data_IF_516708385801
#
_entry.id   IF_516708385801
#
_cell.length_a   1.000
_cell.length_b   1.000
_cell.length_c   1.000
_cell.angle_alpha   90.00
_cell.angle_beta   90.00
_cell.angle_gamma   90.00
#
_symmetry.space_group_name_H-M   'P 1'
#
loop_
_entity.id
_entity.type
_entity.pdbx_description
1 polymer ?
#
# COMPACT_ATOMS: atom_id res chain seq x y z
N UNK A 1 30.17 3.72 -10.14
CA UNK A 1 30.75 2.50 -10.33
C UNK A 1 29.37 1.83 -11.84
N UNK A 2 28.34 1.80 -12.15
CA UNK A 2 27.32 1.81 -12.81
C UNK A 2 27.86 3.14 -13.90
N UNK A 3 27.44 4.57 -13.61
CA UNK A 3 27.91 5.30 -14.50
C UNK A 3 29.73 5.40 -15.09
N UNK A 4 30.06 5.24 -13.72
CA UNK A 4 31.73 5.04 -15.02
C UNK A 4 31.87 3.72 -15.60
N UNK A 5 31.42 2.53 -15.57
CA UNK A 5 31.46 1.74 -16.23
C UNK A 5 30.67 2.22 -17.96
N UNK A 6 29.29 2.63 -17.83
CA UNK A 6 28.99 3.04 -18.64
C UNK A 6 29.88 4.20 -19.67
N UNK A 7 30.84 5.22 -18.77
CA UNK A 7 31.54 6.32 -19.66
C UNK A 7 32.69 5.03 -19.90
N UNK A 8 33.35 4.14 -19.38
CA UNK A 8 34.58 3.38 -20.08
C UNK A 8 34.31 2.88 -20.90
N UNK A 9 33.28 2.38 -21.12
CA UNK A 9 32.28 1.49 -22.48
C UNK A 9 32.41 2.24 -23.78
N UNK A 10 31.59 3.65 -23.57
CA UNK A 10 31.55 5.18 -24.48
C UNK A 10 33.36 5.05 -24.57
N UNK A 11 34.46 5.38 -23.63
CA UNK A 11 35.72 5.22 -24.26
C UNK A 11 36.66 4.61 -24.55
N UNK A 12 36.01 2.69 -24.95
CA UNK A 12 36.51 1.93 -25.11
C UNK A 12 36.09 1.70 -26.51
N UNK A 13 34.92 2.65 -27.24
CA UNK A 13 34.36 2.73 -28.56
C UNK A 13 35.41 4.04 -29.28
N UNK A 14 36.10 4.49 -28.63
CA UNK A 14 36.85 5.67 -29.39
C UNK A 14 38.33 4.95 -29.71
N UNK A 15 38.82 3.71 -29.02
CA UNK A 15 39.94 3.04 -29.24
C UNK A 15 39.88 1.65 -29.83
N UNK A 16 38.54 1.61 -30.65
CA UNK A 16 38.07 0.73 -31.31
C UNK A 16 38.33 -0.86 -30.52
N UNK A 17 37.90 -0.77 -29.17
CA UNK A 17 38.10 -1.90 -28.49
C UNK A 17 36.31 -2.28 -27.86
N UNK A 18 36.21 -3.63 -28.93
CA UNK A 18 34.31 -3.96 -28.60
C UNK A 18 34.41 -4.76 -27.47
N UNK A 19 33.88 -4.99 -26.36
CA UNK A 19 33.46 -6.21 -25.69
C UNK A 19 32.79 -7.09 -27.28
N UNK A 20 32.69 -8.93 -26.79
CA UNK A 20 32.38 -9.31 -27.24
C UNK A 20 30.67 -10.19 -27.40
N UNK A 21 30.03 -9.22 -26.79
CA UNK A 21 28.81 -10.00 -26.44
C UNK A 21 28.08 -9.72 -27.79
N UNK A 22 27.19 -10.58 -27.70
CA UNK A 22 26.56 -10.90 -28.96
C UNK A 22 24.69 -10.92 -28.65
N UNK A 23 24.65 -11.30 -27.44
CA UNK A 23 23.23 -11.19 -26.87
C UNK A 23 23.26 -10.52 -25.16
N UNK A 24 22.13 -10.06 -24.79
CA UNK A 24 22.34 -9.22 -23.39
C UNK A 24 20.51 -9.52 -22.96
N UNK A 25 20.40 -10.47 -21.95
CA UNK A 25 19.45 -11.12 -21.32
C UNK A 25 19.11 -10.47 -19.88
N UNK A 26 17.95 -9.59 -19.90
CA UNK A 26 17.71 -8.98 -18.87
C UNK A 26 16.65 -9.43 -18.02
N UNK A 27 16.25 -9.67 -17.10
CA UNK A 27 15.51 -10.80 -16.46
C UNK A 27 14.86 -9.60 -15.58
N UNK A 28 13.34 -9.76 -14.84
CA UNK A 28 12.82 -8.94 -13.92
C UNK A 28 12.88 -7.17 -14.87
N UNK A 29 12.63 -6.95 -15.83
CA UNK A 29 13.22 -5.69 -16.57
C UNK A 29 12.56 -4.40 -15.91
N UNK A 30 11.00 -4.87 -15.51
CA UNK A 30 9.92 -3.84 -14.59
C UNK A 30 10.40 -3.56 -13.66
N UNK A 31 12.06 -3.84 -13.27
CA UNK A 31 12.39 -3.30 -11.89
C UNK A 31 13.69 -2.55 -12.14
N UNK A 32 13.89 -1.87 -13.70
CA UNK A 32 15.11 -1.43 -14.32
C UNK A 32 15.22 -0.12 -13.39
N UNK A 33 16.51 0.20 -13.12
CA UNK A 33 16.65 1.53 -12.58
C UNK A 33 17.13 2.47 -14.20
N UNK A 34 17.09 3.96 -13.92
CA UNK A 34 17.71 4.35 -15.05
C UNK A 34 19.10 4.30 -15.81
N UNK A 35 19.75 3.91 -14.70
CA UNK A 35 21.27 4.27 -14.70
C UNK A 35 22.16 2.56 -15.18
N UNK A 36 20.81 1.31 -14.89
CA UNK A 36 21.24 0.39 -15.65
C UNK A 36 21.18 0.26 -16.55
N UNK A 37 19.50 0.71 -17.36
CA UNK A 37 19.20 0.84 -18.54
C UNK A 37 20.35 1.49 -19.30
N UNK A 38 20.84 2.53 -19.31
CA UNK A 38 22.11 3.29 -19.83
C UNK A 38 22.90 2.71 -20.21
N UNK A 39 23.27 1.93 -18.84
CA UNK A 39 24.52 1.03 -19.01
C UNK A 39 24.48 -0.58 -20.26
N UNK A 40 23.04 -1.25 -20.44
CA UNK A 40 22.46 -1.68 -21.28
C UNK A 40 22.59 -1.07 -22.33
N UNK A 41 22.35 0.49 -22.92
CA UNK A 41 22.12 0.80 -24.01
C UNK A 41 23.47 1.12 -24.84
N UNK A 42 24.16 1.37 -23.38
CA UNK A 42 25.88 1.77 -24.28
C UNK A 42 26.67 0.06 -24.77
N UNK A 43 25.80 -0.99 -23.77
CA UNK A 43 26.83 -2.07 -24.42
C UNK A 43 25.87 -2.31 -25.40
N UNK A 44 24.97 -2.12 -25.93
CA UNK A 44 24.25 -2.66 -27.51
C UNK A 44 24.81 -1.37 -28.25
N UNK A 45 25.04 0.07 -27.96
CA UNK A 45 25.48 0.94 -29.12
C UNK A 45 26.98 0.17 -29.52
N UNK A 46 27.89 -0.14 -28.35
CA UNK A 46 29.21 -0.22 -28.72
C UNK A 46 29.64 -1.41 -29.50
N UNK A 47 28.77 -2.79 -29.20
CA UNK A 47 28.74 -4.26 -29.20
C UNK A 47 27.98 -4.61 -30.39
N UNK A 48 26.88 -3.62 -30.97
CA UNK A 48 25.95 -4.37 -31.36
C UNK A 48 25.05 -5.60 -30.92
N UNK A 49 25.23 -5.90 -29.76
CA UNK A 49 24.69 -6.79 -29.26
C UNK A 49 22.84 -7.07 -29.26
N UNK A 50 22.22 -7.90 -29.38
CA UNK A 50 20.62 -8.36 -29.28
C UNK A 50 20.46 -8.02 -28.02
N UNK A 51 19.22 -7.64 -27.50
CA UNK A 51 18.45 -7.69 -26.28
C UNK A 51 17.49 -8.46 -26.32
N UNK A 52 17.23 -9.23 -25.14
CA UNK A 52 16.03 -9.77 -24.54
C UNK A 52 16.12 -9.02 -23.31
N UNK A 53 14.53 -8.86 -22.87
CA UNK A 53 14.27 -7.98 -22.05
C UNK A 53 12.76 -8.82 -21.50
N UNK A 54 12.98 -9.58 -20.16
CA UNK A 54 12.08 -10.16 -19.48
C UNK A 54 11.24 -9.42 -18.25
N UNK A 55 10.09 -9.21 -18.43
CA UNK A 55 9.61 -8.72 -17.32
C UNK A 55 7.99 -8.63 -16.87
N UNK A 56 7.37 -8.41 -15.83
CA UNK A 56 5.93 -8.45 -15.68
C UNK A 56 5.80 -7.17 -14.88
N UNK A 57 4.80 -5.90 -15.63
CA UNK A 57 4.90 -4.40 -15.25
C UNK A 57 3.60 -4.67 -13.90
N UNK A 58 2.95 -5.50 -14.15
CA UNK A 58 1.58 -5.99 -12.32
C UNK A 58 2.28 -6.45 -11.19
N UNK A 59 3.68 -6.20 -11.90
CA UNK A 59 4.76 -6.77 -10.48
C UNK A 59 5.75 -5.85 -10.28
N UNK A 60 5.76 -4.50 -10.93
CA UNK A 60 6.75 -3.20 -10.14
C UNK A 60 6.35 -2.86 -9.28
N UNK A 61 7.25 -2.64 -7.97
CA UNK A 61 7.13 -2.53 -7.00
C UNK A 61 8.58 -2.08 -6.18
N UNK A 62 9.42 -1.55 -6.86
CA UNK A 62 10.62 -0.94 -6.00
C UNK A 62 10.75 0.35 -7.11
N UNK A 63 9.93 0.87 -7.06
CA UNK A 63 9.92 2.58 -7.16
C UNK A 63 10.67 3.47 -6.79
N UNK A 64 10.91 3.10 -5.03
CA UNK A 64 11.16 3.60 -4.24
C UNK A 64 13.14 3.53 -4.00
N UNK A 65 13.49 2.11 -5.16
CA UNK A 65 14.74 1.83 -5.08
C UNK A 65 15.10 2.75 -6.65
N UNK A 66 14.80 3.46 -7.49
CA UNK A 66 14.65 3.98 -8.66
C UNK A 66 14.36 3.10 -10.05
N UNK A 67 13.44 2.76 -9.54
CA UNK A 67 12.83 1.20 -11.04
C UNK A 67 12.25 2.38 -11.12
N UNK A 68 12.00 2.48 -12.63
CA UNK A 68 11.25 3.06 -13.70
C UNK A 68 10.47 2.53 -14.68
N UNK A 69 9.15 2.03 -14.65
CA UNK A 69 8.41 1.89 -15.16
C UNK A 69 8.09 2.06 -16.92
N UNK A 70 7.92 3.20 -16.80
CA UNK A 70 8.34 3.54 -18.46
C UNK A 70 9.39 3.47 -18.94
N UNK A 71 10.38 2.61 -18.82
CA UNK A 71 11.46 2.42 -19.43
C UNK A 71 11.27 0.45 -19.81
N UNK A 72 10.18 0.26 -19.31
CA UNK A 72 9.75 -1.34 -19.73
C UNK A 72 8.38 -0.65 -20.55
N UNK A 73 7.45 -0.24 -20.54
CA UNK A 73 6.62 0.38 -21.56
C UNK A 73 6.66 0.99 -22.55
N UNK A 74 8.08 1.85 -22.34
CA UNK A 74 8.80 2.27 -23.96
C UNK A 74 9.81 1.47 -24.37
N UNK A 75 10.05 0.15 -23.93
CA UNK A 75 11.36 -0.26 -24.30
C UNK A 75 11.76 -0.49 -25.70
N UNK A 76 10.66 -0.93 -27.03
CA UNK A 76 10.73 -0.51 -28.16
C UNK A 76 11.29 0.97 -28.44
N UNK A 77 10.36 1.56 -28.17
CA UNK A 77 10.90 3.01 -28.70
C UNK A 77 12.67 3.23 -28.25
N UNK A 78 13.02 2.76 -26.97
CA UNK A 78 14.52 3.49 -26.55
C UNK A 78 15.39 2.67 -27.68
N UNK A 79 14.76 1.03 -27.33
CA UNK A 79 15.88 -0.26 -28.04
C UNK A 79 15.87 -0.19 -29.61
N UNK A 80 14.87 0.44 -29.83
CA UNK A 80 14.85 0.10 -31.49
C UNK A 80 14.03 -0.95 -31.82
N UNK A 81 14.00 -1.40 -33.26
CA UNK A 81 13.29 -2.08 -33.92
C UNK A 81 13.09 -3.77 -33.01
N UNK A 82 12.42 -4.02 -32.75
CA UNK A 82 11.89 -5.48 -31.97
C UNK A 82 10.73 -6.08 -31.81
N UNK A 83 10.26 -6.98 -31.21
CA UNK A 83 9.11 -7.51 -31.48
C UNK A 83 8.80 -7.84 -29.52
N UNK A 84 7.93 -7.56 -29.22
CA UNK A 84 6.61 -7.96 -27.62
C UNK A 84 6.49 -9.05 -28.02
N UNK A 85 6.40 -10.09 -27.37
CA UNK A 85 5.78 -11.40 -27.08
C UNK A 85 5.53 -11.44 -25.38
N UNK A 86 3.75 -12.08 -25.61
CA UNK A 86 3.73 -12.31 -24.27
C UNK A 86 3.36 -13.92 -24.13
N UNK A 87 3.68 -13.71 -22.35
CA UNK A 87 3.70 -15.04 -21.95
C UNK A 87 2.16 -15.52 -20.97
N UNK A 88 1.59 -15.80 -21.39
CA UNK A 88 0.03 -15.63 -20.81
C UNK A 88 -0.61 -16.47 -19.99
N UNK A 89 0.15 -18.05 -20.24
CA UNK A 89 -0.03 -19.00 -19.48
C UNK A 89 0.56 -19.28 -18.06
N UNK A 90 -0.02 -19.61 -17.06
CA UNK A 90 0.06 -19.19 -15.92
C UNK A 90 -0.34 -21.04 -15.19
N UNK A 91 0.92 -21.35 -14.51
CA UNK A 91 0.58 -22.74 -13.80
C UNK A 91 0.65 -22.76 -11.87
N UNK A 92 1.04 -21.39 -11.40
CA UNK A 92 0.72 -21.19 -10.24
C UNK A 92 -0.28 -21.08 -9.24
N UNK A 93 -1.24 -20.00 -9.45
CA UNK A 93 -2.57 -19.80 -9.08
C UNK A 93 -3.64 -20.83 -10.10
N UNK A 94 -5.10 -20.43 -9.49
CA UNK A 94 -6.38 -20.97 -9.96
C UNK A 94 -6.72 -19.54 -10.96
N UNK A 95 -7.36 -20.42 -11.89
CA UNK A 95 -8.58 -19.13 -12.92
C UNK A 95 -8.94 -17.81 -12.07
N UNK A 96 -9.91 -18.39 -11.11
CA UNK A 96 -10.31 -17.49 -10.60
C UNK A 96 -9.46 -16.44 -9.43
N UNK A 97 -8.73 -16.87 -8.88
CA UNK A 97 -7.55 -15.83 -8.28
C UNK A 97 -6.77 -14.90 -9.37
N UNK A 98 -6.50 -15.48 -10.27
CA UNK A 98 -5.74 -14.45 -11.47
C UNK A 98 -6.62 -13.47 -11.67
N UNK A 99 -8.24 -14.25 -12.07
CA UNK A 99 -9.15 -13.05 -13.09
C UNK A 99 -9.36 -12.07 -11.80
N UNK A 100 -9.53 -12.36 -10.60
CA UNK A 100 -9.86 -11.54 -9.75
C UNK A 100 -8.42 -10.63 -9.63
N UNK A 101 -7.09 -11.28 -9.30
CA UNK A 101 -5.99 -10.43 -9.16
C UNK A 101 -5.66 -9.80 -10.02
N UNK A 102 -5.82 -9.93 -11.42
CA UNK A 102 -5.33 -9.25 -12.65
C UNK A 102 -6.57 -8.25 -12.78
N UNK A 103 -7.97 -8.66 -12.67
CA UNK A 103 -9.08 -7.28 -12.62
C UNK A 103 -8.49 -6.24 -11.93
N UNK A 104 -8.31 -6.52 -10.51
CA UNK A 104 -7.77 -5.47 -9.45
C UNK A 104 -6.95 -4.65 -9.82
N UNK A 105 -5.63 -5.23 -10.07
CA UNK A 105 -4.85 -4.83 -10.95
C UNK A 105 -4.73 -3.71 -11.92
N UNK A 106 -5.45 -4.39 -12.37
CA UNK A 106 -5.34 -3.18 -14.35
C UNK A 106 -6.72 -2.58 -14.04
N UNK A 107 -7.09 -2.52 -13.05
CA UNK A 107 -7.96 -0.62 -12.62
C UNK A 107 -7.26 0.01 -12.83
N UNK A 108 -5.77 0.17 -12.40
CA UNK A 108 -5.06 1.24 -13.02
C UNK A 108 -4.84 1.40 -14.39
N UNK A 109 -5.51 2.24 -15.14
CA UNK A 109 -4.81 2.16 -16.55
C UNK A 109 -3.29 2.15 -17.32
N UNK A 110 -2.11 2.51 -16.29
CA UNK A 110 -1.15 2.27 -16.93
C UNK A 110 -0.80 1.13 -16.71
N UNK A 111 -1.03 0.15 -16.40
CA UNK A 111 -1.03 -1.12 -16.43
C UNK A 111 -1.32 -2.15 -18.27
N UNK A 112 -0.26 -2.91 -18.71
CA UNK A 112 -0.56 -3.34 -19.51
C UNK A 112 -1.27 -4.55 -19.41
N UNK A 113 -3.05 -4.10 -20.46
CA UNK A 113 -3.95 -5.30 -20.26
C UNK A 113 -3.73 -6.62 -20.97
N UNK A 114 -3.85 -7.40 -20.23
CA UNK A 114 -3.29 -8.77 -20.22
C UNK A 114 -4.24 -9.86 -19.89
N UNK A 115 -4.74 -11.08 -20.39
CA UNK A 115 -5.04 -11.84 -20.05
C UNK A 115 -4.65 -13.18 -19.69
N UNK A 116 -4.17 -13.92 -18.56
CA UNK A 116 -3.26 -15.02 -18.14
C UNK A 116 -4.72 -15.87 -18.03
N UNK A 117 -4.04 -17.17 -18.46
CA UNK A 117 -4.81 -18.84 -18.38
C UNK A 117 -4.34 -19.17 -17.45
N UNK A 118 -5.18 -19.98 -16.63
CA UNK A 118 -4.64 -21.05 -15.80
C UNK A 118 -5.42 -22.57 -15.89
N UNK A 119 -4.61 -23.37 -16.17
CA UNK A 119 -5.38 -24.78 -15.77
C UNK A 119 -6.23 -25.25 -14.47
N UNK A 120 -5.62 -24.43 -13.81
CA UNK A 120 -6.07 -24.68 -11.97
C UNK A 120 -7.15 -24.06 -11.85
N UNK A 121 -8.01 -24.69 -11.17
CA UNK A 121 -9.53 -24.33 -10.73
C UNK A 121 -9.90 -24.31 -9.19
N UNK A 122 -10.04 -23.10 -8.39
CA UNK A 122 -10.57 -23.05 -7.09
C UNK A 122 -11.29 -22.60 -6.76
N UNK A 123 -12.75 -22.89 -6.22
CA UNK A 123 -13.72 -22.50 -5.70
C UNK A 123 -13.04 -21.35 -4.44
N UNK A 124 -13.66 -20.21 -4.89
CA UNK A 124 -13.12 -19.40 -3.38
C UNK A 124 -11.56 -19.42 -3.18
N UNK A 125 -10.85 -18.53 -3.92
CA UNK A 125 -9.44 -18.65 -4.28
C UNK A 125 -8.83 -17.47 -2.79
N UNK A 126 -9.87 -16.08 -2.52
CA UNK A 126 -10.02 -15.55 -1.23
C UNK A 126 -10.85 -15.67 -0.26
N UNK A 127 -10.48 -15.45 0.88
CA UNK A 127 -10.87 -15.72 2.01
C UNK A 127 -11.04 -14.69 2.88
N UNK A 128 -11.75 -13.94 3.14
CA UNK A 128 -11.57 -12.37 4.08
C UNK A 128 -12.69 -13.24 5.46
N UNK A 129 -11.34 -12.85 6.64
CA UNK A 129 -11.64 -13.11 8.17
C UNK A 129 -11.56 -12.15 8.81
N UNK A 130 -12.89 -11.52 9.68
CA UNK A 130 -12.92 -10.78 10.50
C UNK A 130 -12.88 -10.87 11.57
N UNK A 131 -12.17 -9.83 12.22
CA UNK A 131 -12.35 -9.64 13.57
C UNK A 131 -12.73 -7.98 14.21
N UNK A 132 -13.23 -8.55 15.53
CA UNK A 132 -13.56 -7.21 16.47
C UNK A 132 -12.45 -6.38 16.96
N UNK A 133 -12.29 -5.42 16.63
CA UNK A 133 -11.27 -4.59 17.03
C UNK A 133 -12.23 -3.36 17.62
N UNK A 134 -13.07 -3.53 18.12
CA UNK A 134 -13.66 -2.13 19.83
C UNK A 134 -12.95 -2.62 20.48
N UNK A 135 -12.24 -3.99 21.12
CA UNK A 135 -11.90 -4.45 22.12
C UNK A 135 -10.89 -5.24 22.39
N UNK A 136 -9.29 -5.00 22.83
CA UNK A 136 -8.26 -6.29 22.50
C UNK A 136 -8.29 -6.22 21.23
N UNK A 137 -8.07 -5.10 20.42
CA UNK A 137 -7.37 -5.36 19.07
C UNK A 137 -6.37 -6.30 18.80
N UNK A 138 -5.30 -6.16 19.74
CA UNK A 138 -4.35 -7.20 19.65
C UNK A 138 -4.41 -8.25 19.69
N UNK A 139 -4.97 -8.77 20.62
CA UNK A 139 -5.60 -10.07 20.64
C UNK A 139 -6.50 -10.90 20.38
N UNK A 140 -7.28 -10.73 19.63
CA UNK A 140 -8.51 -10.76 18.78
C UNK A 140 -7.49 -10.89 17.49
N UNK A 141 -6.85 -9.81 17.13
CA UNK A 141 -5.68 -9.81 15.63
C UNK A 141 -5.27 -11.17 15.22
N UNK A 142 -4.08 -11.81 16.58
CA UNK A 142 -3.72 -12.30 16.38
C UNK A 142 -4.24 -13.90 16.89
N UNK A 143 -5.38 -14.00 17.62
CA UNK A 143 -6.26 -15.06 17.31
C UNK A 143 -7.18 -15.72 16.38
N UNK A 144 -7.11 -14.31 15.89
CA UNK A 144 -7.98 -15.05 14.33
C UNK A 144 -6.79 -15.58 13.12
N UNK A 145 -5.25 -14.71 13.68
CA UNK A 145 -4.48 -15.05 12.50
C UNK A 145 -4.17 -16.86 13.06
N UNK A 146 -4.18 -16.85 14.46
CA UNK A 146 -3.79 -18.74 15.01
C UNK A 146 -5.44 -19.18 14.45
N UNK A 147 -6.68 -19.00 14.12
CA UNK A 147 -7.76 -19.79 14.11
C UNK A 147 -7.29 -20.04 12.43
N UNK A 148 -7.13 -18.87 11.75
CA UNK A 148 -6.61 -19.59 9.84
C UNK A 148 -5.66 -20.28 10.03
N UNK A 149 -4.26 -20.30 10.71
CA UNK A 149 -3.65 -21.34 10.37
C UNK A 149 -4.22 -22.91 10.82
N UNK A 150 -4.85 -22.83 11.96
CA UNK A 150 -5.71 -23.62 12.18
C UNK A 150 -6.74 -24.49 11.40
N UNK A 151 -7.71 -23.60 10.23
CA UNK A 151 -8.07 -23.83 9.14
C UNK A 151 -7.53 -24.29 7.76
N UNK A 152 -6.22 -23.79 7.80
CA UNK A 152 -5.19 -24.47 6.62
C UNK A 152 -5.06 -25.71 7.37
N UNK A 153 -4.20 -25.73 8.55
CA UNK A 153 -3.63 -27.03 9.02
C UNK A 153 -4.67 -28.43 8.71
N UNK A 154 -5.79 -28.00 8.97
CA UNK A 154 -6.91 -28.69 9.06
C UNK A 154 -7.46 -29.33 7.93
N UNK A 155 -7.45 -28.16 6.55
CA UNK A 155 -7.64 -28.38 5.40
C UNK A 155 -6.31 -29.29 4.50
N UNK A 156 -5.08 -28.63 4.62
CA UNK A 156 -4.32 -28.87 3.52
C UNK A 156 -3.04 -29.41 4.17
N UNK A 157 -2.79 -29.79 5.68
CA UNK A 157 -2.58 -30.86 6.66
C UNK A 157 -0.98 -30.15 7.30
N UNK A 158 -0.36 -30.51 8.08
CA UNK A 158 0.40 -30.10 9.03
C UNK A 158 1.68 -29.69 7.80
N UNK A 159 2.43 -29.91 6.83
CA UNK A 159 3.47 -30.09 6.09
C UNK A 159 3.28 -28.74 5.01
N UNK A 160 1.83 -28.70 4.68
CA UNK A 160 1.69 -27.50 4.06
C UNK A 160 2.73 -26.14 4.09
N UNK A 161 3.27 -25.60 3.64
CA UNK A 161 3.48 -24.14 3.18
C UNK A 161 2.82 -22.78 3.30
N UNK A 162 2.93 -22.50 4.71
CA UNK A 162 2.06 -20.89 4.90
C UNK A 162 3.01 -19.68 4.57
N UNK A 163 2.62 -18.97 4.15
CA UNK A 163 3.31 -17.67 4.30
C UNK A 163 2.40 -16.47 4.95
N UNK A 164 3.02 -16.13 5.57
CA UNK A 164 2.59 -15.06 6.32
C UNK A 164 3.05 -13.43 5.92
N UNK A 165 2.21 -12.86 5.23
CA UNK A 165 2.83 -11.37 4.59
C UNK A 165 1.87 -10.01 5.27
N UNK A 166 2.71 -9.77 6.15
CA UNK A 166 2.79 -8.33 6.60
C UNK A 166 2.91 -6.96 5.69
N UNK A 167 2.62 -5.97 5.60
CA UNK A 167 3.03 -4.41 5.13
C UNK A 167 4.69 -4.10 5.39
N UNK A 168 4.64 -4.76 6.91
CA UNK A 168 6.31 -4.22 7.52
C UNK A 168 6.55 -5.23 8.77
N UNK A 169 7.68 -5.05 8.96
CA UNK A 169 8.98 -6.43 9.65
C UNK A 169 8.24 -6.30 10.82
N UNK A 170 7.65 -4.78 11.80
CA UNK A 170 6.91 -4.96 13.20
C UNK A 170 5.59 -5.81 13.09
N UNK A 171 4.95 -6.24 12.17
CA UNK A 171 4.07 -6.60 12.53
C UNK A 171 3.90 -8.33 12.80
N UNK A 172 5.35 -8.52 12.20
CA UNK A 172 5.56 -10.42 12.95
C UNK A 172 5.76 -9.94 14.23
N UNK A 173 6.69 -9.04 15.04
CA UNK A 173 7.17 -8.32 16.21
C UNK A 173 5.75 -8.16 17.05
N UNK A 174 4.69 -7.90 16.27
CA UNK A 174 3.55 -8.00 17.21
C UNK A 174 2.73 -9.21 17.52
N UNK A 175 2.74 -9.82 16.19
CA UNK A 175 2.34 -11.12 16.71
C UNK A 175 2.92 -11.80 17.57
N UNK A 176 4.44 -11.99 17.42
CA UNK A 176 4.72 -12.65 18.70
C UNK A 176 5.13 -12.30 19.64
N UNK A 177 4.88 -10.84 20.19
CA UNK A 177 4.68 -10.57 21.33
C UNK A 177 3.41 -10.86 21.97
N UNK A 178 2.69 -11.32 21.48
CA UNK A 178 1.49 -12.07 22.06
C UNK A 178 1.26 -12.86 22.80
N UNK A 179 2.07 -13.93 22.95
CA UNK A 179 2.57 -15.43 23.28
C UNK A 179 2.11 -16.62 22.62
N UNK A 180 1.60 -16.45 21.36
CA UNK A 180 0.63 -17.66 20.62
C UNK A 180 1.99 -18.04 19.52
N UNK A 181 2.75 -17.16 19.37
CA UNK A 181 3.60 -17.12 18.31
C UNK A 181 5.06 -17.01 18.66
N UNK A 182 5.94 -17.83 18.43
CA UNK A 182 7.55 -17.75 18.81
C UNK A 182 8.31 -17.20 17.16
N UNK A 183 9.55 -16.52 17.24
CA UNK A 183 9.88 -16.27 15.79
C UNK A 183 11.19 -17.38 16.40
N UNK A 184 11.44 -18.28 15.45
CA UNK A 184 12.81 -19.47 15.22
C UNK A 184 14.00 -19.02 14.57
N UNK A 185 13.86 -17.87 13.64
CA UNK A 185 14.51 -17.52 12.48
C UNK A 185 14.25 -16.46 11.95
N UNK A 186 14.99 -15.34 11.56
CA UNK A 186 15.01 -14.45 10.91
C UNK A 186 13.11 -14.06 10.27
N UNK A 187 13.25 -15.28 9.37
CA UNK A 187 11.45 -15.08 8.43
C UNK A 187 10.59 -16.46 8.82
N UNK A 188 11.11 -17.24 10.06
CA UNK A 188 10.55 -18.48 10.87
C UNK A 188 9.88 -18.39 11.44
N UNK A 189 8.16 -18.54 11.56
CA UNK A 189 7.58 -18.32 12.32
C UNK A 189 6.65 -19.77 13.32
N UNK A 190 6.53 -20.04 14.47
CA UNK A 190 6.06 -21.12 14.85
C UNK A 190 4.83 -21.13 15.98
N UNK A 191 3.91 -21.15 15.47
CA UNK A 191 2.43 -20.84 16.30
C UNK A 191 2.60 -22.11 17.48
N UNK A 192 2.37 -22.08 18.60
CA UNK A 192 2.22 -22.51 19.71
C UNK A 192 1.31 -23.84 19.61
N UNK A 193 -0.12 -23.28 18.84
CA UNK A 193 -0.78 -24.53 19.25
C UNK A 193 -0.64 -25.51 18.29
N UNK A 194 0.17 -25.06 16.91
CA UNK A 194 0.33 -26.18 15.66
C UNK A 194 1.57 -25.69 15.57
N UNK A 195 2.55 -26.14 16.24
CA UNK A 195 3.97 -26.15 16.77
C UNK A 195 5.15 -27.09 15.23
N UNK A 196 3.74 -28.17 14.08
CA UNK A 196 4.63 -28.72 13.29
C UNK A 196 4.10 -27.97 12.00
N UNK A 197 3.70 -26.55 11.96
CA UNK A 197 2.87 -25.94 10.86
C UNK A 197 4.31 -25.27 10.60
N UNK A 198 4.78 -25.48 9.00
CA UNK A 198 5.60 -24.57 7.94
C UNK A 198 5.53 -23.20 7.82
N UNK A 199 5.49 -22.27 8.78
CA UNK A 199 5.36 -21.01 8.85
C UNK A 199 6.11 -20.22 8.15
N UNK A 200 6.37 -19.13 7.60
CA UNK A 200 7.30 -18.14 7.03
C UNK A 200 6.24 -16.28 7.05
N UNK A 201 6.82 -16.00 7.92
CA UNK A 201 6.51 -14.52 7.56
C UNK A 201 7.19 -13.69 6.45
N UNK A 202 6.97 -13.09 5.85
CA UNK A 202 7.71 -11.65 5.22
C UNK A 202 6.86 -11.02 5.08
N UNK A 203 7.70 -9.53 4.83
CA UNK A 203 6.79 -8.14 4.03
C UNK A 203 6.05 -8.72 2.73
N UNK A 204 5.02 -7.47 2.24
CA UNK A 204 4.93 -8.15 0.76
C UNK A 204 6.42 -8.08 -0.42
N UNK A 205 6.84 -7.02 -0.07
CA UNK A 205 7.92 -6.75 -0.78
C UNK A 205 8.92 -7.52 -0.70
N UNK A 206 9.37 -8.46 0.53
CA UNK A 206 10.35 -9.03 0.59
C UNK A 206 9.87 -10.53 -0.11
N UNK A 207 8.44 -10.74 -0.47
CA UNK A 207 7.68 -12.24 -0.72
C UNK A 207 8.21 -12.55 -2.43
N UNK A 208 8.24 -11.41 -3.15
CA UNK A 208 8.30 -11.20 -4.58
C UNK A 208 9.30 -12.54 -5.14
N UNK A 209 8.87 -12.93 -6.23
CA UNK A 209 9.88 -13.86 -6.80
C UNK A 209 9.53 -15.19 -6.04
N UNK A 210 9.24 -15.29 -4.76
CA UNK A 210 8.69 -16.63 -3.98
C UNK A 210 7.04 -17.12 -4.26
N UNK A 211 7.03 -18.14 -3.91
CA UNK A 211 5.66 -19.07 -3.62
C UNK A 211 5.36 -20.10 -3.14
N UNK A 212 4.19 -19.86 -2.13
CA UNK A 212 3.64 -20.97 -1.36
C UNK A 212 2.62 -21.26 -1.52
N UNK A 213 2.53 -22.53 -0.85
CA UNK A 213 1.08 -23.19 -0.92
C UNK A 213 -0.50 -22.65 -0.58
N UNK A 214 -0.41 -21.63 0.46
CA UNK A 214 -0.93 -20.95 1.63
C UNK A 214 -0.58 -19.78 1.46
N UNK A 215 -1.30 -18.53 1.57
CA UNK A 215 -0.80 -17.01 1.84
C UNK A 215 -1.88 -16.84 3.09
N UNK A 216 -1.50 -15.88 4.12
CA UNK A 216 -2.45 -15.28 4.86
C UNK A 216 -1.89 -14.01 4.94
N UNK A 217 -2.58 -12.50 4.45
CA UNK A 217 -2.53 -11.54 4.84
C UNK A 217 -2.44 -10.86 6.08
N UNK A 218 -1.90 -10.80 6.89
CA UNK A 218 -1.89 -10.53 8.46
C UNK A 218 -2.17 -9.47 8.54
N UNK A 219 -2.26 -8.23 8.05
CA UNK A 219 -2.33 -7.03 8.29
C UNK A 219 -3.89 -5.98 7.40
N UNK A 220 -4.91 -6.13 7.12
CA UNK A 220 -6.03 -5.70 5.85
C UNK A 220 -6.40 -4.50 6.38
N UNK A 221 -5.69 -3.52 7.23
CA UNK A 221 -6.84 -2.67 8.27
C UNK A 221 -6.39 -0.81 7.18
N UNK A 222 -7.26 -0.38 6.83
CA UNK A 222 -7.45 1.57 6.69
C UNK A 222 -6.71 2.32 8.07
N UNK A 223 -5.98 2.39 7.81
CA UNK A 223 -4.70 2.87 8.83
C UNK A 223 -3.04 3.57 8.01
N UNK A 224 -2.82 4.03 8.61
CA UNK A 224 -1.27 4.74 8.58
C UNK A 224 -0.20 3.64 8.02
N UNK A 225 -0.52 2.54 8.25
CA UNK A 225 0.73 0.88 8.69
C UNK A 225 0.05 -0.02 8.09
N UNK A 226 -1.61 0.36 7.88
CA UNK A 226 -2.00 -0.42 7.25
C UNK A 226 -1.73 -0.98 5.57
N UNK A 227 -2.70 -1.86 4.84
CA UNK A 227 -2.11 -1.96 3.54
C UNK A 227 -3.44 -1.77 2.67
N UNK A 228 -3.45 -1.02 1.83
CA UNK A 228 -2.27 -0.17 1.37
C UNK A 228 -1.94 0.50 2.62
N UNK A 229 -0.49 1.08 2.54
CA UNK A 229 0.41 1.55 3.65
C UNK A 229 -0.22 3.34 2.73
N UNK A 230 -0.37 4.09 4.40
CA UNK A 230 -0.54 5.30 4.01
C UNK A 230 -0.05 6.21 4.29
N UNK A 231 1.66 6.03 4.43
CA UNK A 231 2.22 6.85 4.83
C UNK A 231 2.37 7.48 3.50
N UNK A 232 3.13 9.13 3.60
CA UNK A 232 3.23 9.79 2.39
C UNK A 232 5.14 9.77 2.56
N UNK A 233 5.26 9.55 1.05
CA UNK A 233 7.06 9.52 0.87
C UNK A 233 7.61 11.35 1.13
N UNK A 234 8.59 11.34 1.19
CA UNK A 234 9.63 12.61 1.74
C UNK A 234 9.17 13.32 0.23
N UNK A 235 8.93 14.71 -0.04
CA UNK A 235 8.82 15.40 -0.86
C UNK A 235 10.12 15.11 -1.76
N UNK A 236 11.50 15.42 -1.45
CA UNK A 236 12.65 14.94 -1.84
C UNK A 236 12.73 13.44 -2.76
N UNK A 237 11.79 12.73 -2.57
CA UNK A 237 12.08 11.19 -2.93
C UNK A 237 11.03 11.32 -3.99
N UNK A 238 9.91 12.30 -4.43
CA UNK A 238 9.58 12.21 -5.70
C UNK A 238 9.82 13.06 -6.51
N UNK A 239 11.01 13.93 -6.44
CA UNK A 239 12.46 14.73 -7.57
C UNK A 239 13.05 13.43 -8.47
N UNK A 240 13.13 11.88 -7.28
CA UNK A 240 13.81 10.97 -8.07
C UNK A 240 13.13 9.48 -8.64
N UNK A 241 12.18 9.63 -7.69
CA UNK A 241 11.74 8.23 -8.42
C UNK A 241 10.14 8.80 -8.85
N UNK A 242 9.77 7.59 -9.97
CA UNK A 242 8.95 7.72 -10.69
C UNK A 242 7.41 7.38 -9.85
N UNK A 243 6.61 8.49 -9.96
CA UNK A 243 5.54 8.00 -9.06
C UNK A 243 3.88 7.90 -9.99
N UNK A 244 3.50 7.00 -9.78
CA UNK A 244 2.36 6.22 -10.84
C UNK A 244 0.79 7.38 -9.98
N UNK A 245 0.53 8.35 -10.49
CA UNK A 245 -0.44 9.11 -9.93
C UNK A 245 -1.98 9.08 -10.83
N UNK A 246 -2.11 8.20 -11.79
CA UNK A 246 -3.14 8.00 -12.52
C UNK A 246 -3.88 6.84 -11.76
N UNK A 247 -3.95 6.14 -10.64
CA UNK A 247 -5.17 6.10 -9.67
C UNK A 247 -4.16 6.19 -8.19
N UNK A 248 -5.40 6.59 -7.07
CA UNK A 248 -4.78 6.27 -5.62
C UNK A 248 -4.12 5.07 -5.52
N UNK A 249 -2.99 4.90 -5.04
CA UNK A 249 -2.05 3.85 -4.39
C UNK A 249 -1.92 3.05 -5.62
N UNK A 250 -1.31 3.55 -6.36
CA UNK A 250 -0.74 2.29 -7.73
C UNK A 250 -0.06 1.70 -7.50
N UNK A 251 1.38 1.99 -6.32
CA UNK A 251 1.94 1.12 -6.02
C UNK A 251 1.88 -0.10 -5.32
N UNK A 252 1.15 0.36 -4.36
CA UNK A 252 0.57 -0.48 -2.92
C UNK A 252 -0.85 -1.49 -3.96
N UNK A 253 -1.38 -1.09 -5.18
CA UNK A 253 -2.06 -1.96 -5.84
C UNK A 253 -1.17 -3.36 -6.41
N UNK A 254 -0.18 -2.87 -7.11
CA UNK A 254 0.89 -3.97 -7.69
C UNK A 254 1.32 -4.86 -6.21
N UNK A 255 1.67 -4.12 -5.72
CA UNK A 255 2.70 -4.43 -3.95
C UNK A 255 0.94 -5.65 -3.68
N UNK A 256 0.15 -5.16 -3.81
CA UNK A 256 -1.36 -6.14 -2.78
C UNK A 256 -1.15 -6.98 -4.20
N UNK A 257 -1.17 -7.55 -5.18
CA UNK A 257 -1.55 -8.17 -6.74
C UNK A 257 0.12 -8.95 -6.72
N UNK A 258 1.06 -8.66 -6.21
CA UNK A 258 2.16 -9.73 -5.71
C UNK A 258 2.11 -10.37 -4.75
N UNK A 259 1.31 -9.69 -3.17
CA UNK A 259 0.89 -10.45 -1.95
C UNK A 259 -0.15 -11.40 -2.17
N UNK A 260 -1.14 -10.97 -3.16
CA UNK A 260 -2.18 -12.14 -3.13
C UNK A 260 -1.82 -13.69 -4.08
N UNK A 261 -0.83 -12.89 -5.20
CA UNK A 261 -0.52 -14.42 -6.12
C UNK A 261 0.84 -14.96 -5.52
N UNK A 262 1.18 -14.63 -4.74
CA UNK A 262 1.95 -15.65 -3.86
C UNK A 262 1.70 -17.25 -3.36
N UNK A 263 0.37 -17.43 -3.39
CA UNK A 263 -0.16 -18.71 -2.85
C UNK A 263 -0.14 -19.45 -4.20
N UNK A 264 -0.54 -20.85 -3.98
CA UNK A 264 -0.69 -22.05 -5.01
C UNK A 264 -2.20 -21.99 -4.82
N UNK A 265 -2.93 -22.48 -3.56
CA UNK A 265 -4.12 -22.64 -3.52
C UNK A 265 -5.20 -21.29 -2.65
N UNK A 266 -5.41 -21.38 -1.51
CA UNK A 266 -6.02 -20.05 -1.30
C UNK A 266 -4.86 -18.66 -0.32
N UNK A 267 -5.79 -17.11 -0.74
CA UNK A 267 -5.15 -16.41 0.00
C UNK A 267 -6.23 -16.18 1.14
N UNK A 268 -5.73 -16.11 2.74
CA UNK A 268 -6.69 -15.30 3.66
C UNK A 268 -6.32 -14.11 4.05
N UNK A 269 -7.29 -12.99 4.25
CA UNK A 269 -6.92 -11.55 4.45
C UNK A 269 -7.96 -11.39 5.71
N UNK A 270 -7.34 -11.12 6.73
CA UNK A 270 -7.02 -10.57 7.97
C UNK A 270 -7.50 -9.35 8.14
N UNK A 271 -8.98 -8.95 8.47
CA UNK A 271 -9.14 -7.31 8.66
C UNK A 271 -9.87 -7.23 9.45
N UNK A 272 -9.79 -5.76 10.39
CA UNK A 272 -10.64 -5.59 11.25
C UNK A 272 -12.34 -5.19 10.64
N UNK A 273 -13.40 -5.57 11.82
CA UNK A 273 -14.83 -5.52 11.49
C UNK A 273 -15.13 -3.82 11.31
N UNK A 274 -14.19 -2.87 11.92
CA UNK A 274 -14.81 -1.35 12.35
C UNK A 274 -13.90 -0.59 10.87
N UNK A 275 -12.60 -0.64 10.92
CA UNK A 275 -12.12 0.05 9.55
C UNK A 275 -10.94 -1.43 8.55
N UNK A 276 -12.07 -1.65 7.77
CA UNK A 276 -11.05 -2.88 6.95
C UNK A 276 -10.34 -1.85 6.10
N UNK A 277 -9.80 -2.82 5.25
CA UNK A 277 -8.27 -2.21 4.01
C UNK A 277 -9.81 -1.69 3.12
N UNK A 278 -9.70 -0.44 2.33
CA UNK A 278 -10.42 -0.13 1.19
C UNK A 278 -10.08 -1.67 -0.05
N UNK A 279 -8.90 -1.60 -0.19
CA UNK A 279 -8.97 -3.13 -1.12
C UNK A 279 -9.36 -4.06 -0.68
N UNK A 280 -10.06 -4.61 0.67
CA UNK A 280 -10.55 -5.47 0.75
C UNK A 280 -12.12 -5.49 0.48
N UNK A 281 -12.42 -4.47 0.79
CA UNK A 281 -14.02 -3.69 0.57
C UNK A 281 -14.28 -3.79 -1.19
N UNK A 282 -13.12 -3.17 -1.72
CA UNK A 282 -13.12 -3.24 -3.29
C UNK A 282 -13.18 -4.55 -3.55
N UNK A 283 -12.53 -5.59 -3.36
CA UNK A 283 -12.53 -6.55 -3.85
C UNK A 283 -14.13 -7.77 -3.29
N UNK A 284 -14.30 -7.33 -2.47
CA UNK A 284 -15.79 -7.87 -2.18
C UNK A 284 -16.79 -7.26 -2.75
N UNK A 285 -16.76 -5.87 -3.48
CA UNK A 285 -17.77 -4.91 -4.00
C UNK A 285 -17.85 -5.66 -5.50
N UNK A 286 -16.59 -5.71 -6.11
CA UNK A 286 -16.02 -6.01 -7.71
C UNK A 286 -16.89 -7.21 -7.91
N UNK A 287 -16.22 -8.54 -6.50
CA UNK A 287 -16.10 -9.80 -7.15
C UNK A 287 -17.04 -10.43 -5.82
N UNK A 288 -17.76 -9.74 -5.49
CA UNK A 288 -18.42 -10.45 -4.27
C UNK A 288 -18.47 -11.38 -3.40
N UNK A 289 -17.15 -11.34 -2.78
CA UNK A 289 -16.65 -11.76 -1.97
C UNK A 289 -16.94 -12.08 -0.29
N UNK A 290 -17.39 -13.47 -0.31
CA UNK A 290 -18.26 -13.71 1.16
C UNK A 290 -17.48 -12.93 2.19
N UNK A 291 -18.47 -12.37 3.06
CA UNK A 291 -17.88 -11.96 3.83
C UNK A 291 -18.69 -11.86 5.40
N UNK A 292 -18.20 -11.37 6.61
CA UNK A 292 -19.11 -11.40 7.92
C UNK A 292 -20.12 -10.00 7.70
N UNK A 293 -21.84 -10.58 8.27
CA UNK A 293 -22.24 -9.46 7.68
C UNK A 293 -22.55 -7.73 8.61
N UNK A 294 -21.96 -8.03 9.53
CA UNK A 294 -21.22 -6.85 10.07
C UNK A 294 -19.69 -6.08 9.97
N UNK A 295 -19.33 -6.44 8.71
CA UNK A 295 -18.08 -5.91 8.25
C UNK A 295 -18.51 -4.46 8.04
N UNK A 296 -17.82 -3.32 8.14
CA UNK A 296 -18.24 -2.10 8.01
C UNK A 296 -17.44 -1.65 6.57
N UNK A 297 -18.69 -1.39 5.25
CA UNK A 297 -17.91 -1.48 3.62
C UNK A 297 -17.86 0.10 4.09
N UNK A 298 -17.83 1.17 4.93
CA UNK A 298 -17.80 2.47 4.37
C UNK A 298 -16.06 2.62 4.31
N UNK A 299 -15.85 3.34 3.52
CA UNK A 299 -14.29 3.60 3.57
C UNK A 299 -14.51 5.09 3.78
N UNK A 300 -13.61 5.51 5.29
CA UNK A 300 -13.88 6.40 5.90
C UNK A 300 -12.88 7.63 4.89
N UNK A 301 -13.01 7.88 3.88
CA UNK A 301 -11.83 8.73 3.44
C UNK A 301 -11.28 9.87 4.14
N UNK A 302 -10.09 9.35 4.67
CA UNK A 302 -9.14 10.16 5.15
C UNK A 302 -8.29 10.65 4.04
N UNK A 303 -7.92 11.15 3.28
CA UNK A 303 -7.37 11.55 2.01
C UNK A 303 -8.25 12.87 0.87
N UNK A 304 -9.60 13.07 0.98
CA UNK A 304 -10.04 13.96 0.75
C UNK A 304 -10.24 15.36 0.96
N UNK A 305 -9.98 15.13 2.86
CA UNK A 305 -9.77 17.04 3.37
C UNK A 305 -8.49 17.39 2.96
N UNK A 306 -8.88 18.31 1.75
CA UNK A 306 -8.40 19.10 1.09
C UNK A 306 -8.13 20.60 1.87
N UNK A 307 -6.91 21.13 2.04
CA UNK A 307 -7.04 22.46 2.21
C UNK A 307 -8.11 23.31 1.73
N UNK A 308 -9.17 24.11 2.45
CA UNK A 308 -9.91 24.87 1.83
C UNK A 308 -8.90 26.41 1.37
N UNK A 309 -7.72 26.42 1.69
CA UNK A 309 -6.82 27.91 1.73
C UNK A 309 -6.02 27.24 0.20
N UNK A 310 -5.20 26.12 0.15
CA UNK A 310 -4.66 25.62 -0.70
C UNK A 310 -4.74 24.47 -1.71
N UNK A 311 -5.87 24.04 -0.97
CA UNK A 311 -6.01 22.56 -1.63
C UNK A 311 -4.92 21.38 -1.24
N UNK A 312 -4.19 21.87 -0.36
CA UNK A 312 -3.14 20.42 -0.74
C UNK A 312 -3.99 19.65 0.34
N UNK A 313 -3.27 18.28 0.61
CA UNK A 313 -4.14 17.17 2.16
C UNK A 313 -3.83 17.68 3.43
N UNK A 314 -4.98 17.93 3.95
CA UNK A 314 -4.93 17.97 5.58
C UNK A 314 -4.40 16.80 6.48
N UNK A 315 -3.10 16.61 6.80
CA UNK A 315 -3.14 15.92 7.96
C UNK A 315 -3.54 15.98 9.39
N UNK A 316 -4.02 14.72 10.04
CA UNK A 316 -4.63 14.49 11.17
C UNK A 316 -3.89 14.06 12.15
N UNK A 317 -3.56 15.21 13.13
CA UNK A 317 -2.52 14.86 14.41
C UNK A 317 -2.77 15.89 15.64
N UNK A 318 -2.64 15.38 16.53
CA UNK A 318 -2.91 15.61 18.40
C UNK A 318 -1.79 16.68 18.44
N UNK A 319 -1.96 18.34 18.41
CA UNK A 319 -1.25 19.28 18.62
C UNK A 319 -1.08 19.48 19.97
N UNK A 320 -0.24 19.30 20.51
CA UNK A 320 0.25 20.04 22.29
C UNK A 320 -0.15 21.02 22.13
N UNK A 321 0.09 21.99 21.56
CA UNK A 321 0.16 23.88 21.81
C UNK A 321 -1.34 23.52 21.75
N UNK A 322 -2.37 22.96 21.21
CA UNK A 322 -3.95 23.55 21.53
C UNK A 322 -4.39 22.24 22.13
N UNK A 323 -4.02 21.22 22.48
CA UNK A 323 -4.32 20.44 23.54
C UNK A 323 -6.08 19.23 23.04
N UNK A 324 -5.90 19.34 21.63
CA UNK A 324 -6.72 18.97 20.44
C UNK A 324 -6.10 18.38 19.31
N UNK A 325 -7.11 17.58 18.49
CA UNK A 325 -6.47 16.76 17.53
C UNK A 325 -7.44 17.53 16.68
N UNK A 326 -5.89 17.71 15.53
CA UNK A 326 -6.52 18.34 14.05
C UNK A 326 -6.07 18.06 13.25
N UNK A 327 -7.09 18.55 11.79
CA UNK A 327 -6.47 18.48 10.75
C UNK A 327 -5.62 19.77 10.33
N UNK A 328 -4.40 19.39 10.18
CA UNK A 328 -3.51 20.70 9.59
C UNK A 328 -3.18 20.22 8.19
N UNK A 329 -2.87 21.76 7.54
CA UNK A 329 -2.54 21.29 5.91
C UNK A 329 -0.93 20.80 6.01
N UNK A 330 -0.36 20.05 5.64
CA UNK A 330 0.65 19.63 4.85
C UNK A 330 1.46 20.49 4.39
N UNK A 331 1.02 21.75 4.02
CA UNK A 331 1.98 23.26 3.35
C UNK A 331 2.65 23.40 4.33
N UNK A 332 4.23 23.98 3.89
CA UNK A 332 4.80 24.93 5.06
C UNK A 332 3.88 25.73 5.65
N UNK A 333 4.31 26.29 6.87
CA UNK A 333 3.41 26.80 8.10
C UNK A 333 3.42 28.62 7.17
N UNK A 334 5.05 28.84 6.76
CA UNK A 334 4.80 30.23 6.47
C UNK A 334 4.77 30.52 4.99
N UNK A 335 3.70 29.57 4.27
CA UNK A 335 2.92 29.25 3.33
C UNK A 335 1.44 29.25 3.47
N UNK A 336 1.54 28.23 4.38
CA UNK A 336 -0.26 28.10 4.39
C UNK A 336 -0.57 27.18 5.76
N UNK A 337 -0.60 28.11 7.26
CA UNK A 337 -1.11 27.48 8.43
C UNK A 337 -2.39 27.09 8.74
N UNK A 338 -3.20 26.35 7.76
CA UNK A 338 -4.55 26.72 8.38
C UNK A 338 -4.58 25.30 8.89
N UNK A 339 -5.49 25.49 9.53
CA UNK A 339 -5.76 23.97 10.75
C UNK A 339 -7.38 23.89 11.52
N UNK A 340 -8.15 23.05 11.08
CA UNK A 340 -9.12 22.83 11.44
C UNK A 340 -9.65 21.28 12.82
N UNK A 341 -10.66 21.82 13.09
CA UNK A 341 -11.21 20.42 14.62
C UNK A 341 -12.09 19.80 14.04
N UNK A 342 -12.91 20.23 12.55
CA UNK A 342 -13.86 19.69 11.98
C UNK A 342 -13.84 19.36 10.87
N UNK A 343 -14.00 18.09 10.31
CA UNK A 343 -14.22 17.63 8.56
C UNK A 343 -14.94 17.98 7.81
N UNK A 344 -16.41 18.52 7.86
CA UNK A 344 -17.14 18.74 7.35
C UNK A 344 -17.72 20.03 7.38
N UNK A 345 -17.46 20.99 8.22
CA UNK A 345 -17.12 22.14 7.91
C UNK A 345 -15.69 23.14 8.54
N UNK A 346 -14.79 22.72 7.27
CA UNK A 346 -13.33 23.36 7.61
C UNK A 346 -13.11 24.45 7.89
N UNK A 347 -13.26 24.97 8.77
CA UNK A 347 -13.08 26.50 9.18
C UNK A 347 -11.90 26.83 10.20
N UNK A 348 -10.77 27.65 9.61
CA UNK A 348 -9.80 27.95 10.64
C UNK A 348 -9.69 28.26 11.96
N UNK A 349 -8.85 28.14 12.76
CA UNK A 349 -8.87 27.94 13.94
C UNK A 349 -8.15 29.13 14.55
N UNK A 350 -8.53 30.08 15.55
CA UNK A 350 -8.11 31.77 15.31
C UNK A 350 -8.31 31.63 16.95
N UNK A 351 -7.16 32.49 17.89
CA UNK A 351 -7.39 33.01 18.86
C UNK A 351 -8.86 33.41 19.54
N UNK A 352 -9.23 33.33 20.62
CA UNK A 352 -10.51 34.09 21.23
C UNK A 352 -9.75 35.25 21.93
N UNK A 353 -11.44 36.24 21.32
CA UNK A 353 -10.38 38.07 21.89
C UNK A 353 -11.21 37.87 23.19
N UNK A 354 -12.11 37.20 24.00
CA UNK A 354 -12.52 37.01 25.41
C UNK A 354 -11.96 36.34 26.68
N UNK A 355 -11.00 35.78 25.97
CA UNK A 355 -10.10 35.05 27.19
C UNK A 355 -8.35 34.76 26.43
N UNK A 356 -7.27 34.93 27.56
CA UNK A 356 -6.38 34.65 27.58
C UNK A 356 -5.55 33.48 26.48
N UNK A 357 -5.65 32.26 27.12
CA UNK A 357 -5.67 31.21 26.90
C UNK A 357 -6.32 30.52 25.70
N UNK A 358 -7.74 30.62 25.25
CA UNK A 358 -8.65 29.91 24.62
C UNK A 358 -8.70 30.40 23.20
N UNK A 359 -9.11 29.59 22.43
CA UNK A 359 -9.13 29.12 21.01
C UNK A 359 -10.34 29.05 20.53
N UNK A 360 -10.89 29.65 19.11
CA UNK A 360 -12.33 29.83 18.74
C UNK A 360 -12.23 28.13 18.16
N UNK A 361 -12.68 27.10 18.36
CA UNK A 361 -13.43 25.90 17.47
C UNK A 361 -14.22 25.89 16.98
N UNK A 362 -14.78 25.04 15.68
CA UNK A 362 -16.23 24.54 15.32
C UNK A 362 -16.75 23.38 16.23
N UNK A 363 -17.77 23.86 16.95
CA UNK A 363 -18.55 23.39 17.94
C UNK A 363 -19.82 23.07 16.77
N UNK A 364 -20.21 21.68 17.27
CA UNK A 364 -21.55 21.54 17.09
C UNK A 364 -22.77 21.32 18.05
N UNK A 365 -24.18 21.94 17.59
CA UNK A 365 -25.50 22.00 18.74
C UNK A 365 -25.61 20.70 18.14
N UNK A 366 -25.95 20.18 19.78
CA UNK A 366 -26.78 19.02 19.62
C UNK A 366 -28.22 18.58 19.40
N UNK A 367 -28.66 19.41 19.55
CA UNK A 367 -30.23 19.70 18.83
C UNK A 367 -30.46 19.68 17.83
N UNK A 368 -29.96 21.31 16.89
CA UNK A 368 -30.23 21.46 15.09
C UNK A 368 -28.45 20.99 14.48
N UNK A 369 -28.02 20.56 14.91
CA UNK A 369 -26.49 19.94 13.72
C UNK A 369 -25.90 21.04 13.44
N UNK A 370 -26.38 22.31 13.72
CA UNK A 370 -25.52 23.67 13.30
C UNK A 370 -24.46 23.37 13.83
N UNK A 371 -23.12 24.08 13.24
CA UNK A 371 -21.99 24.58 13.39
C UNK A 371 -21.75 25.70 13.49
N UNK A 372 -21.03 26.24 14.45
CA UNK A 372 -20.88 27.34 14.93
C UNK A 372 -19.24 27.55 16.05
N UNK A 373 -18.37 28.47 15.80
CA UNK A 373 -17.55 28.99 16.86
C UNK A 373 -17.84 28.89 18.33
N UNK A 374 -17.02 28.17 18.55
CA UNK A 374 -17.20 28.20 20.02
C UNK A 374 -15.39 28.35 21.00
N UNK A 375 -15.68 28.75 22.06
CA UNK A 375 -14.28 28.85 22.62
C UNK A 375 -13.92 27.24 23.18
N UNK A 376 -12.85 26.95 23.48
CA UNK A 376 -12.22 25.48 23.92
C UNK A 376 -12.40 25.57 25.35
N UNK A 377 -12.25 26.65 26.12
CA UNK A 377 -12.48 26.91 27.57
C UNK A 377 -13.98 26.91 27.95
N UNK A 378 -14.98 26.60 27.03
CA UNK A 378 -16.03 26.60 27.38
C UNK A 378 -16.60 24.98 27.58
N UNK A 379 -16.90 24.99 28.84
CA UNK A 379 -17.22 23.74 29.33
C UNK A 379 -18.48 23.01 28.99
N UNK A 380 -18.93 21.53 28.99
CA UNK A 380 -20.17 21.08 29.21
C UNK A 380 -21.17 21.13 30.44
N UNK A 381 -20.66 21.98 31.41
CA UNK A 381 -21.39 22.24 32.62
C UNK A 381 -21.61 23.96 32.73
N UNK A 382 -21.19 24.32 31.21
CA UNK A 382 -21.80 25.93 31.17
C UNK A 382 -20.62 26.82 32.05
N UNK A 383 -19.89 26.52 32.50
CA UNK A 383 -18.68 27.37 33.07
C UNK A 383 -17.35 27.48 31.95
N UNK A 384 -17.19 28.87 32.31
CA UNK A 384 -15.69 29.36 31.27
C UNK A 384 -16.12 30.21 30.64
N UNK A 385 -15.40 30.61 29.25
CA UNK A 385 -15.91 31.72 28.29
C UNK A 385 -17.02 31.08 27.17
N UNK A 386 -17.89 31.73 27.34
CA UNK A 386 -18.87 31.81 26.40
C UNK A 386 -18.99 32.41 25.08
N UNK A 387 -17.75 32.80 24.74
CA UNK A 387 -17.36 33.38 23.12
C UNK A 387 -17.97 32.75 22.55
N UNK A 388 -18.75 32.43 21.22
CA UNK A 388 -19.36 32.27 20.17
C UNK A 388 -19.16 33.10 18.91
N UNK A 389 -19.35 32.65 17.66
CA UNK A 389 -19.59 33.21 16.37
C UNK A 389 -20.02 32.54 15.61
N UNK A 390 -20.79 32.76 14.74
CA UNK A 390 -21.45 32.28 13.83
C UNK A 390 -20.21 31.90 12.71
N UNK A 391 -21.05 30.95 11.72
CA UNK A 391 -19.54 30.18 10.88
C UNK A 391 -20.07 31.34 9.69
N UNK A 392 -19.52 31.57 8.80
CA UNK A 392 -20.16 32.72 7.83
C UNK A 392 -20.00 31.25 6.85
N UNK A 393 -21.18 30.80 6.35
CA UNK A 393 -21.09 29.84 4.80
C UNK A 393 -20.87 30.96 4.19
N UNK A 394 -19.31 31.19 2.80
CA UNK A 394 -19.68 31.33 1.77
C UNK A 394 -20.36 30.80 0.60
N UNK A 395 -21.39 31.49 0.50
CA UNK A 395 -22.32 31.16 -0.72
C UNK A 395 -20.94 31.04 -2.20
N UNK A 396 -21.02 30.02 -2.72
CA UNK A 396 -20.43 30.02 -3.59
C UNK A 396 -21.10 28.84 -4.36
#
# INVERSE_FOLDING_TARGET
MINDAEKMLREMSRYNYKPSYKYIVIDEFQDIARQRFNLTKALVDVTGAKVVAVGDDWQSIYAFAGSDITLFQRFLELMGNGREMQITHTYRNSQELIDIAGSFVQKNPSQIKKRLISPKRLENPIVVESFHDSISYRHNWVSKIEEVVGKIVSEYGQKTSILMIGRYNFDKDLICRSGKFIELRKDKVRCIKYPKADITFLTAHSSKGLGFDNVILVNMIEAKFGFPSQIEDDPIMKLVTYTDNTIPYAEERRLFYVAMTRTKNRVYMITPKTRPSRFVIELINDFNIPRDEDLNMEIAERYTLKCPVCGLPLKYENNKNYGLALYICSNEPEICDFMTNDRVEPHDIYKCNKCADGYMVVKKNDKTDERFYGCTNYDRTKKGCNNMAPIKRYLG
#
